data_IF_403560548649
#
_entry.id   IF_403560548649
#
_cell.length_a   1.000
_cell.length_b   1.000
_cell.length_c   1.000
_cell.angle_alpha   90.00
_cell.angle_beta   90.00
_cell.angle_gamma   90.00
#
_symmetry.space_group_name_H-M   'P 1'
#
loop_
_entity.id
_entity.type
_entity.pdbx_description
1 polymer ?
#
# COMPACT_ATOMS: atom_id res chain seq x y z
N UNK A 1 -46.02 16.26 6.87
CA UNK A 1 -44.83 16.01 7.12
C UNK A 1 -44.39 14.71 6.30
N UNK A 2 -43.75 15.36 4.90
CA UNK A 2 -43.28 13.74 4.17
C UNK A 2 -42.95 12.68 4.91
N UNK A 3 -43.39 11.36 4.50
CA UNK A 3 -42.41 10.63 5.66
C UNK A 3 -41.09 10.06 4.85
N UNK A 4 -40.39 10.38 5.27
CA UNK A 4 -39.51 9.96 4.71
C UNK A 4 -38.76 8.54 4.35
N UNK A 5 -39.80 7.48 4.71
CA UNK A 5 -39.48 6.27 4.29
C UNK A 5 -40.80 6.18 2.83
N UNK A 6 -41.32 6.67 2.44
CA UNK A 6 -41.45 7.01 0.99
C UNK A 6 -40.57 6.99 -0.23
N UNK A 7 -39.60 7.18 0.27
CA UNK A 7 -38.48 7.72 -1.06
C UNK A 7 -37.77 6.35 -1.64
N UNK A 8 -37.95 5.85 -2.52
CA UNK A 8 -36.58 5.10 -2.97
C UNK A 8 -35.56 4.87 -2.34
N UNK A 9 -35.28 3.35 -2.17
CA UNK A 9 -33.79 3.15 -1.24
C UNK A 9 -32.81 2.89 -2.60
N UNK A 10 -32.61 3.78 -3.26
CA UNK A 10 -31.55 4.14 -4.62
C UNK A 10 -29.67 4.22 -3.88
N UNK A 11 -29.26 3.00 -4.20
CA UNK A 11 -27.85 3.74 -4.03
C UNK A 11 -27.16 4.54 -4.78
N UNK A 12 -26.59 5.60 -4.15
CA UNK A 12 -26.09 6.65 -4.66
C UNK A 12 -24.99 6.54 -5.92
N UNK A 13 -24.88 7.41 -6.46
CA UNK A 13 -23.95 7.38 -8.25
C UNK A 13 -23.23 8.55 -8.10
N UNK A 14 -22.00 8.54 -8.26
CA UNK A 14 -20.72 9.39 -8.34
C UNK A 14 -21.27 10.86 -8.52
N UNK A 15 -22.41 11.09 -9.81
CA UNK A 15 -22.76 12.21 -9.88
C UNK A 15 -24.10 12.55 -9.10
N UNK A 16 -24.26 11.78 -7.84
CA UNK A 16 -25.27 12.53 -7.47
C UNK A 16 -24.93 13.44 -6.63
N UNK A 17 -25.65 14.43 -6.13
CA UNK A 17 -25.60 15.51 -5.60
C UNK A 17 -26.13 15.53 -3.98
N UNK A 18 -25.05 15.86 -2.96
CA UNK A 18 -25.67 16.18 -1.79
C UNK A 18 -25.59 17.20 -1.40
N UNK A 19 -26.80 17.60 -0.79
CA UNK A 19 -26.47 19.24 -0.07
C UNK A 19 -26.37 19.02 1.39
N UNK A 20 -25.69 19.99 1.80
CA UNK A 20 -24.47 19.84 2.85
C UNK A 20 -24.54 21.28 3.25
N UNK A 21 -23.78 22.01 4.57
CA UNK A 21 -23.85 23.22 4.88
C UNK A 21 -22.25 23.35 5.35
N UNK A 22 -21.90 24.43 5.10
CA UNK A 22 -20.21 24.04 5.49
C UNK A 22 -19.75 25.00 6.98
N UNK A 23 -19.20 24.50 7.89
CA UNK A 23 -18.83 24.41 9.22
C UNK A 23 -18.17 25.73 8.98
N UNK A 24 -17.97 26.57 10.24
CA UNK A 24 -17.59 27.69 9.86
C UNK A 24 -15.94 27.34 10.38
N UNK A 25 -14.62 27.10 9.77
CA UNK A 25 -13.00 26.69 10.08
C UNK A 25 -12.57 28.59 10.66
N UNK A 26 -12.31 28.56 11.74
CA UNK A 26 -11.57 29.73 12.02
C UNK A 26 -10.55 30.42 11.47
N UNK A 27 -10.52 31.70 11.24
CA UNK A 27 -9.14 31.98 10.72
C UNK A 27 -8.95 32.43 9.06
N UNK A 28 -10.45 31.79 8.38
CA UNK A 28 -11.13 32.44 7.21
C UNK A 28 -11.48 33.53 6.95
N UNK A 29 -12.04 34.72 5.83
CA UNK A 29 -12.25 35.62 6.32
C UNK A 29 -13.94 35.38 6.78
N UNK A 30 -14.86 36.26 7.30
CA UNK A 30 -15.91 36.32 7.60
C UNK A 30 -16.90 35.82 6.60
N UNK A 31 -17.19 34.65 6.07
CA UNK A 31 -18.37 34.63 5.06
C UNK A 31 -19.74 35.10 5.78
N UNK A 32 -20.21 36.01 5.39
CA UNK A 32 -21.36 36.61 6.10
C UNK A 32 -22.85 35.29 5.36
N UNK A 33 -23.15 34.79 6.52
CA UNK A 33 -24.04 33.53 5.66
C UNK A 33 -23.44 32.08 6.04
N UNK A 34 -24.15 31.30 6.16
CA UNK A 34 -23.94 30.21 6.15
C UNK A 34 -24.28 29.15 4.70
N UNK A 35 -23.86 28.99 3.89
CA UNK A 35 -24.03 29.07 2.47
C UNK A 35 -24.21 27.23 2.03
N UNK A 36 -25.44 26.97 1.81
CA UNK A 36 -25.92 25.50 1.36
C UNK A 36 -24.88 25.52 0.22
N UNK A 37 -24.15 24.46 0.20
CA UNK A 37 -23.26 23.99 -1.22
C UNK A 37 -23.61 22.49 -0.93
N UNK A 38 -23.69 22.09 -2.59
CA UNK A 38 -23.95 21.00 -3.35
C UNK A 38 -22.42 20.24 -3.55
N UNK A 39 -22.59 19.00 -2.53
CA UNK A 39 -21.34 18.32 -3.02
C UNK A 39 -21.50 16.84 -3.83
N UNK A 40 -20.95 16.53 -4.58
CA UNK A 40 -21.35 15.01 -5.44
C UNK A 40 -21.09 14.03 -4.49
N UNK A 41 -21.15 12.89 -4.57
CA UNK A 41 -20.59 11.65 -4.04
C UNK A 41 -19.25 11.40 -4.51
N UNK A 42 -18.91 11.50 -5.68
CA UNK A 42 -17.55 11.81 -6.48
C UNK A 42 -16.72 12.37 -5.56
N UNK A 43 -16.85 14.09 -5.14
CA UNK A 43 -16.00 15.16 -4.39
C UNK A 43 -15.96 14.56 -3.21
N UNK A 44 -16.83 13.72 -2.43
CA UNK A 44 -17.01 13.24 -0.76
C UNK A 44 -15.73 11.51 -1.22
N UNK A 45 -15.90 11.20 -2.27
CA UNK A 45 -15.22 9.23 -2.07
C UNK A 45 -13.79 10.16 -2.26
N UNK A 46 -13.40 11.42 -3.25
CA UNK A 46 -12.17 11.33 -3.34
C UNK A 46 -11.43 12.20 -2.13
N UNK A 47 -12.28 12.76 -1.33
CA UNK A 47 -11.77 13.40 -0.06
C UNK A 47 -11.41 12.25 1.10
N UNK A 48 -12.53 11.11 0.91
CA UNK A 48 -12.01 10.10 1.45
C UNK A 48 -10.69 9.37 0.88
N UNK A 49 -10.51 9.24 -0.59
CA UNK A 49 -9.90 8.81 -0.54
C UNK A 49 -8.15 9.30 -0.78
N UNK A 50 -7.99 10.07 -0.33
CA UNK A 50 -7.09 11.20 -0.47
C UNK A 50 -6.65 11.39 1.22
N UNK A 51 -7.26 10.62 1.62
CA UNK A 51 -6.23 10.45 2.75
C UNK A 51 -5.28 9.22 3.01
N UNK A 52 -4.20 9.69 2.35
CA UNK A 52 -3.54 8.71 1.74
C UNK A 52 -2.51 8.29 3.33
N UNK A 53 -2.10 7.01 3.58
CA UNK A 53 -1.75 6.28 4.15
C UNK A 53 -0.41 6.87 4.15
N UNK A 54 0.31 8.05 3.68
CA UNK A 54 1.43 8.90 4.08
C UNK A 54 3.02 7.32 3.70
N UNK A 55 1.73 6.94 2.69
CA UNK A 55 3.22 5.99 2.19
C UNK A 55 2.19 4.97 1.21
N UNK A 56 3.32 4.71 0.29
CA UNK A 56 2.96 3.71 -0.89
C UNK A 56 3.38 2.23 -0.26
N UNK A 57 2.84 1.08 -1.07
CA UNK A 57 3.05 0.05 -0.20
C UNK A 57 3.22 -1.48 -1.52
N UNK A 58 4.07 -1.97 -1.60
CA UNK A 58 4.25 -3.31 -2.35
C UNK A 58 3.50 -4.53 -1.18
N UNK A 59 2.62 -5.43 -1.06
CA UNK A 59 2.06 -6.42 -0.41
C UNK A 59 2.48 -8.12 -1.55
N UNK A 60 3.44 -8.85 -0.95
CA UNK A 60 3.13 -10.22 -1.87
C UNK A 60 3.57 -11.73 -0.99
N UNK A 61 3.18 -12.37 -1.59
CA UNK A 61 3.51 -13.89 -0.91
C UNK A 61 4.83 -14.08 -1.74
N UNK A 62 5.78 -14.70 -0.97
CA UNK A 62 7.12 -14.80 -1.89
C UNK A 62 7.10 -16.47 -1.48
N UNK A 63 7.89 -17.41 -2.50
CA UNK A 63 8.18 -18.46 -2.05
C UNK A 63 9.58 -18.82 -2.99
N UNK A 64 10.53 -19.54 -2.94
CA UNK A 64 11.87 -19.51 -3.14
C UNK A 64 12.05 -21.59 -3.09
N UNK A 65 12.40 -22.13 -3.69
CA UNK A 65 12.92 -23.81 -4.18
C UNK A 65 14.41 -23.39 -5.00
N UNK A 66 15.00 -24.59 -3.78
CA UNK A 66 16.60 -24.93 -4.51
C UNK A 66 17.35 -23.50 -4.86
N UNK A 67 17.58 -23.66 -5.95
CA UNK A 67 17.97 -22.43 -6.36
C UNK A 67 18.10 -21.35 -7.68
N UNK A 68 16.53 -21.79 -7.46
CA UNK A 68 15.59 -20.76 -8.19
C UNK A 68 15.46 -19.89 -7.84
N UNK A 69 15.55 -18.57 -8.66
CA UNK A 69 14.85 -17.18 -8.29
C UNK A 69 13.53 -17.09 -7.42
N UNK A 70 13.41 -16.43 -6.43
CA UNK A 70 12.37 -16.34 -5.60
C UNK A 70 10.78 -15.72 -6.40
N UNK A 71 9.71 -16.46 -6.33
CA UNK A 71 8.20 -16.25 -7.22
C UNK A 71 8.42 -15.16 -6.38
N UNK A 72 6.65 -14.57 -6.55
CA UNK A 72 6.49 -13.38 -5.63
C UNK A 72 5.09 -13.17 -6.47
N UNK A 73 4.41 -13.54 -5.08
CA UNK A 73 2.78 -13.87 -5.83
C UNK A 73 2.17 -12.24 -5.47
N UNK A 74 1.85 -11.71 -5.86
CA UNK A 74 1.56 -9.86 -5.63
C UNK A 74 -0.25 -9.73 -5.19
N UNK A 75 -0.31 -9.04 -3.83
CA UNK A 75 -1.53 -9.32 -3.32
C UNK A 75 -1.96 -7.45 -3.66
N UNK A 76 -1.36 -6.79 -3.14
CA UNK A 76 -1.85 -5.44 -3.50
C UNK A 76 -0.48 -4.67 -3.81
N UNK A 77 -0.43 -3.49 -4.89
CA UNK A 77 0.66 -2.86 -5.11
C UNK A 77 -0.16 -1.45 -5.23
N UNK A 78 0.19 -0.29 -4.97
CA UNK A 78 0.27 1.05 -4.91
C UNK A 78 1.62 2.09 -4.97
N UNK A 79 2.16 1.59 -5.54
CA UNK A 79 3.49 2.28 -5.99
C UNK A 79 3.55 2.51 -7.60
N UNK A 80 2.61 1.98 -8.39
CA UNK A 80 2.99 1.63 -9.33
C UNK A 80 4.48 1.31 -10.38
N UNK A 81 5.37 0.37 -9.43
CA UNK A 81 6.31 0.21 -10.09
C UNK A 81 6.05 -1.32 -10.00
N UNK A 82 6.91 -1.84 -10.59
CA UNK A 82 7.37 -3.58 -10.89
C UNK A 82 8.41 -3.70 -10.58
N UNK A 83 8.44 -5.39 -9.41
CA UNK A 83 9.56 -5.78 -8.96
C UNK A 83 10.07 -6.68 -9.76
N UNK A 84 11.26 -7.42 -9.77
CA UNK A 84 12.21 -8.47 -9.91
C UNK A 84 12.61 -9.00 -8.81
N UNK A 85 12.58 -10.19 -8.52
CA UNK A 85 13.17 -10.81 -7.49
C UNK A 85 14.47 -12.14 -7.98
N UNK A 86 15.42 -11.55 -7.86
CA UNK A 86 16.30 -12.76 -8.10
C UNK A 86 17.60 -13.28 -6.97
N UNK A 87 17.88 -14.45 -7.02
CA UNK A 87 18.58 -15.24 -6.57
C UNK A 87 20.56 -14.66 -6.99
N UNK A 88 21.01 -14.40 -5.47
CA UNK A 88 22.14 -13.73 -5.75
C UNK A 88 23.09 -15.27 -5.51
N UNK A 89 22.89 -15.63 -3.81
CA UNK A 89 23.73 -17.01 -3.68
C UNK A 89 22.85 -17.84 -3.16
N UNK A 90 23.30 -18.90 -2.05
CA UNK A 90 22.52 -19.27 -1.09
C UNK A 90 22.07 -18.29 0.00
N UNK A 91 21.03 -18.15 0.17
CA UNK A 91 20.30 -17.60 1.28
C UNK A 91 20.06 -16.29 0.82
N UNK A 92 21.26 -15.58 -0.32
CA UNK A 92 20.79 -14.33 -0.59
C UNK A 92 19.96 -13.52 -2.01
N UNK A 93 19.00 -13.19 -1.47
CA UNK A 93 18.26 -12.48 -2.66
C UNK A 93 18.28 -11.03 -3.16
N UNK A 94 17.52 -10.59 -4.29
CA UNK A 94 17.69 -9.19 -4.60
C UNK A 94 16.29 -8.96 -4.80
N UNK A 95 15.33 -7.94 -4.68
CA UNK A 95 14.18 -7.29 -4.78
C UNK A 95 15.00 -6.18 -5.62
N UNK A 96 14.58 -5.68 -7.39
CA UNK A 96 15.08 -4.52 -7.87
C UNK A 96 13.98 -4.32 -8.71
N UNK A 97 13.30 -2.97 -8.07
CA UNK A 97 12.22 -2.39 -8.45
C UNK A 97 12.42 -1.48 -9.91
N UNK A 98 11.27 -1.55 -10.72
CA UNK A 98 11.55 -0.93 -12.31
C UNK A 98 12.57 0.51 -12.13
N UNK A 99 12.03 1.25 -11.23
CA UNK A 99 12.29 2.96 -10.95
C UNK A 99 13.05 2.95 -9.94
N UNK A 100 13.84 4.08 -9.93
CA UNK A 100 13.83 5.15 -7.68
C UNK A 100 12.92 5.04 -7.64
N UNK A 101 12.84 4.32 -6.32
CA UNK A 101 11.45 3.83 -5.41
C UNK A 101 12.23 4.01 -3.75
N UNK A 102 12.87 3.22 -3.45
CA UNK A 102 13.87 2.60 -2.29
C UNK A 102 14.29 3.87 -1.59
N UNK A 103 13.73 5.15 -0.88
CA UNK A 103 14.33 6.00 -0.21
C UNK A 103 14.82 5.84 0.66
N UNK A 104 16.51 6.14 1.01
CA UNK A 104 17.16 6.19 2.36
C UNK A 104 16.34 6.59 3.50
N UNK A 105 15.97 5.84 4.65
CA UNK A 105 15.12 6.59 6.01
C UNK A 105 13.61 6.75 5.90
N UNK A 106 12.87 6.17 4.84
CA UNK A 106 11.85 6.13 4.32
C UNK A 106 11.26 4.79 3.80
N UNK A 107 11.96 3.81 3.77
CA UNK A 107 11.69 2.39 3.41
C UNK A 107 11.33 1.38 4.68
N UNK A 108 10.71 0.93 5.30
CA UNK A 108 10.42 -0.56 5.37
C UNK A 108 9.97 -1.35 4.81
N UNK A 109 10.82 -2.58 5.75
CA UNK A 109 10.11 -3.82 4.81
C UNK A 109 9.71 -4.58 6.09
N UNK A 110 8.71 -5.78 6.15
CA UNK A 110 8.21 -6.67 6.60
C UNK A 110 8.05 -7.66 6.07
N UNK A 111 9.08 -8.72 6.82
CA UNK A 111 9.51 -9.61 5.91
C UNK A 111 9.32 -10.92 6.66
N UNK A 112 8.40 -12.36 6.56
CA UNK A 112 8.23 -13.42 6.91
C UNK A 112 8.97 -14.52 6.26
N UNK A 113 9.66 -15.82 6.32
CA UNK A 113 9.74 -16.96 5.68
C UNK A 113 8.71 -18.22 5.59
N UNK A 114 7.67 -17.94 6.14
CA UNK A 114 6.03 -18.52 6.09
C UNK A 114 6.44 -19.77 6.48
N UNK A 115 7.51 -20.66 6.07
CA UNK A 115 8.21 -22.07 6.60
C UNK A 115 7.71 -22.57 8.06
N UNK A 116 7.25 -23.32 8.70
CA UNK A 116 7.00 -23.86 9.89
C UNK A 116 8.08 -24.43 10.48
N UNK A 117 8.91 -24.74 9.74
CA UNK A 117 10.19 -25.25 10.23
C UNK A 117 11.12 -24.22 10.34
N UNK A 118 11.32 -24.23 11.92
CA UNK A 118 13.12 -24.00 12.79
C UNK A 118 13.52 -22.45 11.95
N UNK A 119 13.58 -21.40 12.89
CA UNK A 119 14.21 -20.68 12.97
C UNK A 119 14.71 -20.00 11.82
N UNK A 120 14.01 -19.08 11.09
CA UNK A 120 13.98 -18.59 9.71
C UNK A 120 14.73 -17.26 10.51
N UNK A 121 15.98 -16.73 10.57
CA UNK A 121 16.67 -15.34 10.55
C UNK A 121 16.54 -15.29 8.86
N UNK A 122 15.34 -14.10 8.80
CA UNK A 122 15.29 -13.37 7.73
C UNK A 122 15.59 -11.99 7.92
N UNK A 123 16.31 -11.23 7.24
CA UNK A 123 16.59 -9.69 7.40
C UNK A 123 16.52 -8.95 5.88
N UNK A 124 16.53 -8.28 6.06
CA UNK A 124 17.04 -7.27 4.73
C UNK A 124 17.49 -6.33 4.36
N UNK A 125 18.52 -5.30 3.82
CA UNK A 125 19.15 -4.34 3.66
C UNK A 125 18.74 -3.72 2.58
N UNK A 126 18.81 -2.54 2.49
CA UNK A 126 18.63 -1.25 1.56
C UNK A 126 19.79 -1.30 0.77
N UNK A 127 19.77 -1.62 -0.62
CA UNK A 127 21.20 -1.66 -1.53
C UNK A 127 21.11 0.00 -1.76
N UNK A 128 20.27 0.49 -2.76
CA UNK A 128 20.05 1.60 -3.72
C UNK A 128 18.53 2.11 -2.92
N UNK A 129 18.54 2.85 -4.40
CA UNK A 129 16.94 3.59 -4.91
C UNK A 129 16.17 2.88 -5.45
N UNK A 130 17.31 1.62 -5.75
CA UNK A 130 16.10 0.36 -6.85
C UNK A 130 16.40 -0.96 -6.40
N UNK A 131 17.06 -0.92 -5.22
CA UNK A 131 17.58 -2.36 -4.63
C UNK A 131 17.31 -2.82 -3.48
N UNK A 132 17.08 -3.83 -2.85
CA UNK A 132 16.45 -3.80 -1.63
C UNK A 132 16.97 -5.82 -1.80
N UNK A 133 18.23 -6.00 -0.61
CA UNK A 133 18.30 -7.65 -0.66
C UNK A 133 17.63 -8.14 0.51
N UNK A 134 17.22 -9.27 0.40
CA UNK A 134 16.61 -10.06 1.26
C UNK A 134 17.70 -11.30 1.60
N UNK A 135 18.25 -11.65 2.97
CA UNK A 135 18.86 -12.80 3.23
C UNK A 135 17.87 -14.08 4.36
N UNK A 136 18.53 -15.07 4.18
CA UNK A 136 17.74 -16.07 4.89
C UNK A 136 19.21 -17.18 5.40
N UNK A 137 20.19 -16.59 6.46
CA UNK A 137 21.40 -17.14 6.95
C UNK A 137 21.59 -18.10 5.94
N UNK A 138 22.01 -17.92 5.14
CA UNK A 138 22.94 -18.48 4.29
C UNK A 138 22.10 -19.57 3.61
N UNK A 139 20.95 -19.76 3.32
CA UNK A 139 20.67 -21.32 2.96
C UNK A 139 19.03 -21.05 2.38
N UNK A 140 19.30 -21.90 1.07
CA UNK A 140 18.04 -21.42 0.64
C UNK A 140 17.00 -22.64 0.83
N UNK A 141 15.46 -22.28 0.03
CA UNK A 141 14.05 -22.71 0.81
C UNK A 141 13.31 -22.52 1.83
N UNK A 142 14.04 -21.09 2.19
CA UNK A 142 13.33 -20.48 3.40
C UNK A 142 12.00 -19.73 3.46
N UNK A 143 11.86 -19.79 1.77
CA UNK A 143 10.84 -19.21 1.68
C UNK A 143 9.22 -19.74 1.56
N UNK A 144 8.38 -20.25 1.87
CA UNK A 144 7.60 -20.79 1.62
C UNK A 144 6.20 -20.30 1.68
N UNK A 145 5.61 -19.91 0.89
CA UNK A 145 4.39 -18.93 0.96
C UNK A 145 4.75 -17.71 2.15
N UNK A 146 6.12 -17.12 1.87
CA UNK A 146 6.33 -16.16 3.18
C UNK A 146 5.37 -14.68 2.51
N UNK A 147 5.58 -13.58 4.01
CA UNK A 147 4.88 -12.76 3.49
C UNK A 147 5.66 -11.64 3.67
N UNK A 148 5.55 -11.12 2.29
CA UNK A 148 6.95 -9.62 2.02
C UNK A 148 5.79 -8.08 2.36
N UNK A 149 6.10 -7.25 2.65
CA UNK A 149 4.92 -5.81 2.56
C UNK A 149 6.44 -4.90 2.87
N UNK A 150 6.52 -4.31 1.79
CA UNK A 150 7.15 -3.23 1.26
C UNK A 150 6.16 -1.43 1.24
N UNK A 151 6.94 -0.58 2.82
CA UNK A 151 6.33 0.42 2.89
C UNK A 151 7.13 1.58 2.47
N UNK A 152 7.29 2.59 1.57
CA UNK A 152 7.95 3.64 1.01
C UNK A 152 6.62 5.01 1.76
N UNK A 153 7.53 5.80 2.95
CA UNK A 153 6.93 7.21 3.58
C UNK A 153 7.29 8.40 2.25
N UNK A 154 6.10 9.04 1.97
CA UNK A 154 6.74 10.32 1.27
C UNK A 154 7.20 11.52 2.42
#
# INVERSE_FOLDING_TARGET
MADISSYPNILPKVQDLIIGSETYVAGVAEVTGNPTRNFTVGSIVNLASSTSLGYTSYVALISQTGTNDPIATELANTTNKTFAFTRVSGGSYRITASESLFTSGKTIVFLNGGAAENNHDVAWLRVSNTIINLETHNSDDKFTNGSLEIRIYN
#
